data_IF_613487675648
#
_entry.id   IF_613487675648
#
_cell.length_a   1.000
_cell.length_b   1.000
_cell.length_c   1.000
_cell.angle_alpha   90.00
_cell.angle_beta   90.00
_cell.angle_gamma   90.00
#
_symmetry.space_group_name_H-M   'P 1'
#
loop_
_entity.id
_entity.type
_entity.pdbx_description
1 polymer ?
#
# COMPACT_ATOMS: atom_id res chain seq x y z
N UNK A 1 23.57 13.32 -3.47
CA UNK A 1 23.92 12.50 -2.54
C UNK A 1 23.36 11.14 -3.02
N UNK A 2 23.95 10.24 -3.64
CA UNK A 2 23.82 9.08 -4.48
C UNK A 2 24.14 7.92 -3.46
N UNK A 3 23.16 7.13 -2.88
CA UNK A 3 23.98 6.04 -2.51
C UNK A 3 22.90 4.92 -2.04
N UNK A 4 21.66 5.07 -1.70
CA UNK A 4 21.04 4.17 -0.88
C UNK A 4 19.89 3.39 -1.41
N UNK A 5 18.95 4.11 -2.43
CA UNK A 5 18.24 3.37 -3.02
C UNK A 5 18.86 3.14 -4.61
N UNK A 6 19.46 3.33 -5.30
CA UNK A 6 20.06 2.80 -6.39
C UNK A 6 20.29 1.21 -6.40
N UNK A 7 20.58 0.50 -4.84
CA UNK A 7 20.96 -0.65 -4.82
C UNK A 7 19.56 -1.31 -4.69
N UNK A 8 18.30 -0.94 -4.35
CA UNK A 8 17.56 -2.27 -4.09
C UNK A 8 16.43 -2.17 -6.17
N UNK A 9 16.95 -1.15 -6.99
CA UNK A 9 16.10 -1.23 -7.90
C UNK A 9 17.50 -2.61 -8.47
N UNK A 10 18.68 -2.57 -8.32
CA UNK A 10 19.60 -3.62 -8.41
C UNK A 10 19.35 -4.61 -7.59
N UNK A 11 18.75 -5.57 -6.56
CA UNK A 11 18.49 -6.47 -5.89
C UNK A 11 17.47 -6.92 -6.42
N UNK A 12 16.62 -6.74 -7.60
CA UNK A 12 15.13 -7.07 -7.82
C UNK A 12 15.67 -8.12 -9.32
N UNK A 13 17.00 -7.77 -9.62
CA UNK A 13 17.01 -9.15 -10.99
C UNK A 13 17.55 -10.01 -10.33
N UNK A 14 16.96 -11.23 -10.41
CA UNK A 14 17.11 -12.52 -11.40
C UNK A 14 15.96 -13.28 -10.44
N UNK A 15 15.77 -14.10 -11.09
CA UNK A 15 14.02 -15.33 -10.75
C UNK A 15 15.47 -16.63 -10.24
N UNK A 16 15.37 -16.62 -9.29
CA UNK A 16 15.36 -18.23 -8.70
C UNK A 16 14.93 -19.33 -9.41
N UNK A 17 15.86 -20.55 -10.47
CA UNK A 17 15.42 -21.09 -11.30
C UNK A 17 14.16 -22.56 -10.15
N UNK A 18 13.12 -22.86 -10.65
CA UNK A 18 12.52 -24.05 -10.25
C UNK A 18 11.00 -23.46 -9.61
N UNK A 19 9.85 -23.42 -10.59
CA UNK A 19 8.51 -23.74 -10.30
C UNK A 19 7.89 -23.59 -11.49
N UNK A 20 7.01 -24.81 -11.76
CA UNK A 20 6.26 -23.90 -13.03
C UNK A 20 5.24 -23.25 -13.31
N UNK A 21 5.95 -22.24 -12.40
CA UNK A 21 4.85 -20.43 -12.84
C UNK A 21 4.67 -20.35 -14.08
N UNK A 22 3.19 -20.14 -14.19
CA UNK A 22 2.33 -19.18 -15.27
C UNK A 22 3.04 -18.07 -15.09
N UNK A 23 3.40 -17.74 -15.70
CA UNK A 23 3.90 -16.25 -16.62
C UNK A 23 2.60 -15.36 -15.83
N UNK A 24 3.17 -14.11 -15.10
CA UNK A 24 2.68 -13.67 -13.97
C UNK A 24 1.30 -12.68 -14.89
N UNK A 25 -0.20 -12.65 -14.52
CA UNK A 25 -0.93 -11.74 -15.28
C UNK A 25 -0.40 -10.54 -15.02
N UNK A 26 -0.69 -9.40 -16.08
CA UNK A 26 0.08 -8.19 -16.09
C UNK A 26 -1.88 -7.58 -17.02
N UNK A 27 -2.19 -6.61 -15.98
CA UNK A 27 -3.58 -5.69 -16.23
C UNK A 27 -3.09 -3.90 -16.09
N UNK A 28 -3.32 -3.40 -16.93
CA UNK A 28 -3.21 -1.76 -17.19
C UNK A 28 -4.72 -1.30 -17.07
N UNK A 29 -5.09 -0.89 -16.06
CA UNK A 29 -6.14 0.57 -16.49
C UNK A 29 -6.11 1.65 -15.52
N UNK A 30 -7.47 2.37 -15.55
CA UNK A 30 -7.26 3.64 -14.87
C UNK A 30 -8.94 3.38 -14.11
N UNK A 31 -8.88 3.63 -12.99
CA UNK A 31 -9.98 3.49 -12.01
C UNK A 31 -10.36 5.14 -11.26
N UNK A 32 -11.03 5.34 -11.53
CA UNK A 32 -11.33 6.84 -10.81
C UNK A 32 -10.38 7.73 -10.75
N UNK A 33 -10.32 7.62 -11.93
CA UNK A 33 -9.02 9.14 -12.74
C UNK A 33 -7.13 8.42 -12.12
N UNK A 34 -7.25 7.12 -11.40
CA UNK A 34 -6.00 7.51 -10.86
C UNK A 34 -5.35 5.52 -11.74
N UNK A 35 -3.98 5.82 -12.45
CA UNK A 35 -3.66 4.69 -13.13
C UNK A 35 -3.50 3.58 -12.38
N UNK A 36 -3.42 2.39 -12.79
CA UNK A 36 -3.74 1.00 -11.99
C UNK A 36 -2.94 0.19 -13.18
N UNK A 37 -2.01 -0.55 -12.52
CA UNK A 37 -1.07 -1.56 -12.86
C UNK A 37 -1.28 -3.08 -11.64
N UNK A 38 -1.85 -3.83 -12.34
CA UNK A 38 -1.74 -5.37 -11.39
C UNK A 38 -0.45 -6.11 -11.85
N UNK A 39 -0.31 -6.68 -11.05
CA UNK A 39 0.97 -7.83 -11.59
C UNK A 39 0.76 -9.33 -10.54
N UNK A 40 -0.55 -9.57 -10.87
CA UNK A 40 -0.82 -11.15 -10.22
C UNK A 40 -0.25 -12.12 -10.31
N UNK A 41 0.67 -12.26 -9.69
CA UNK A 41 1.43 -13.92 -9.51
C UNK A 41 0.51 -15.06 -9.01
N UNK A 42 -0.29 -15.10 -8.79
CA UNK A 42 -1.09 -15.67 -7.76
C UNK A 42 -2.48 -16.14 -8.51
N UNK A 43 -2.26 -17.54 -9.08
CA UNK A 43 -3.36 -18.30 -10.02
C UNK A 43 -4.88 -18.44 -9.19
N UNK A 44 -4.90 -18.53 -8.19
CA UNK A 44 -5.85 -18.82 -6.64
C UNK A 44 -6.48 -17.01 -6.61
N UNK A 45 -6.37 -15.99 -7.28
CA UNK A 45 -6.56 -14.84 -7.16
C UNK A 45 -6.82 -14.30 -8.24
N UNK A 46 -8.16 -13.99 -8.66
CA UNK A 46 -8.62 -13.20 -9.79
C UNK A 46 -8.75 -12.14 -9.88
N UNK A 47 -7.83 -11.68 -11.02
CA UNK A 47 -7.56 -9.75 -11.27
C UNK A 47 -8.63 -9.72 -11.21
N UNK A 48 -9.91 -10.00 -12.37
CA UNK A 48 -11.06 -9.05 -11.91
C UNK A 48 -11.74 -8.52 -10.81
N UNK A 49 -11.45 -9.37 -9.41
CA UNK A 49 -11.70 -9.47 -8.02
C UNK A 49 -11.15 -8.12 -7.68
N UNK A 50 -9.66 -8.48 -7.96
CA UNK A 50 -8.84 -7.78 -7.21
C UNK A 50 -9.21 -6.02 -7.87
N UNK A 51 -9.84 -5.87 -8.97
CA UNK A 51 -9.28 -4.58 -9.80
C UNK A 51 -10.72 -3.87 -8.98
N UNK A 52 -12.01 -4.83 -8.83
CA UNK A 52 -13.29 -4.76 -8.26
C UNK A 52 -13.40 -3.63 -6.98
N UNK A 53 -12.59 -4.69 -6.21
CA UNK A 53 -12.36 -4.18 -4.75
C UNK A 53 -11.34 -3.26 -4.69
N UNK A 54 -10.28 -3.01 -5.79
CA UNK A 54 -9.16 -1.62 -5.39
C UNK A 54 -10.68 -0.74 -6.29
N UNK A 55 -11.12 -0.17 -7.19
CA UNK A 55 -12.22 0.50 -7.54
C UNK A 55 -13.13 0.74 -6.00
N UNK A 56 -13.64 0.02 -5.34
CA UNK A 56 -14.60 0.23 -4.04
C UNK A 56 -13.73 1.00 -3.19
N UNK A 57 -12.30 0.56 -2.78
CA UNK A 57 -11.54 1.09 -2.01
C UNK A 57 -11.43 2.44 -2.09
N UNK A 58 -10.93 3.19 -3.36
CA UNK A 58 -11.21 4.44 -4.20
C UNK A 58 -12.09 4.76 -4.07
N UNK A 59 -13.26 4.49 -4.14
CA UNK A 59 -14.79 4.60 -3.74
C UNK A 59 -15.00 5.21 -2.84
N UNK A 60 -14.51 4.58 -1.83
CA UNK A 60 -14.44 4.97 -0.08
C UNK A 60 -13.90 5.97 0.02
N UNK A 61 -12.43 6.46 -0.14
CA UNK A 61 -11.64 7.76 -0.37
C UNK A 61 -12.75 8.69 -1.16
N UNK A 62 -12.87 8.70 -2.70
CA UNK A 62 -13.99 9.20 -3.12
C UNK A 62 -15.36 9.99 -2.47
N UNK A 63 -15.53 9.20 -1.89
CA UNK A 63 -17.36 9.81 -1.11
C UNK A 63 -16.97 10.40 0.13
N UNK A 64 -16.22 9.77 1.10
CA UNK A 64 -16.28 10.16 2.60
C UNK A 64 -14.83 11.36 2.99
N UNK A 65 -13.83 11.42 1.33
CA UNK A 65 -12.93 12.51 1.66
C UNK A 65 -11.97 12.70 0.42
N UNK A 66 -13.16 13.12 -0.95
CA UNK A 66 -12.90 13.53 -2.13
C UNK A 66 -11.59 14.18 -2.40
N UNK A 67 -11.14 15.28 -1.19
CA UNK A 67 -9.85 16.01 -1.75
C UNK A 67 -8.92 15.38 -1.38
N UNK A 68 -8.87 14.13 -0.77
CA UNK A 68 -7.48 13.28 -0.69
C UNK A 68 -7.47 11.61 -1.98
N UNK A 69 -8.71 11.50 -2.80
CA UNK A 69 -9.02 11.52 -3.92
C UNK A 69 -8.07 12.18 -5.15
N UNK A 70 -8.63 13.49 -4.81
CA UNK A 70 -7.66 14.34 -5.57
C UNK A 70 -6.46 14.70 -5.40
N UNK A 71 -5.59 14.57 -4.43
CA UNK A 71 -4.57 14.42 -4.15
C UNK A 71 -3.88 13.19 -4.60
N UNK A 72 -3.84 12.25 -4.58
CA UNK A 72 -3.93 10.51 -4.85
C UNK A 72 -3.66 11.04 -6.69
N UNK A 73 -4.44 11.75 -7.21
CA UNK A 73 -4.85 11.70 -8.69
C UNK A 73 -3.64 12.67 -9.22
N UNK A 74 -3.18 13.57 -7.87
CA UNK A 74 -2.14 14.51 -9.00
C UNK A 74 -0.81 14.65 -8.60
N UNK A 75 -0.82 13.35 -7.13
CA UNK A 75 0.19 13.15 -6.37
C UNK A 75 1.78 11.97 -6.41
N UNK A 76 0.71 11.10 -7.17
CA UNK A 76 1.01 10.10 -7.80
C UNK A 76 0.81 9.55 -9.18
N UNK A 77 1.85 8.77 -9.79
CA UNK A 77 1.45 8.38 -11.00
C UNK A 77 0.88 7.21 -11.04
N UNK A 78 0.37 6.21 -10.30
CA UNK A 78 -0.48 5.38 -10.29
C UNK A 78 -0.02 4.72 -8.93
N UNK A 79 -1.55 3.33 -8.88
CA UNK A 79 -0.99 2.51 -8.10
C UNK A 79 -0.40 1.18 -8.81
N UNK A 80 0.26 0.49 -8.13
CA UNK A 80 0.84 -0.74 -8.58
C UNK A 80 -0.13 -2.08 -7.50
N UNK A 81 -0.44 -2.94 -7.45
CA UNK A 81 -0.84 -3.79 -7.09
C UNK A 81 0.02 -5.48 -7.78
N UNK A 82 0.94 -6.19 -6.12
CA UNK A 82 1.67 -6.63 -6.29
C UNK A 82 1.30 -7.52 -5.42
N UNK A 83 2.24 -8.72 -5.26
CA UNK A 83 3.09 -9.11 -3.98
C UNK A 83 3.80 -8.26 -3.50
N UNK A 84 3.82 -7.65 -1.93
CA UNK A 84 4.98 -7.05 -1.74
C UNK A 84 4.91 -7.24 0.00
N UNK A 85 5.91 -7.11 0.52
CA UNK A 85 6.28 -7.65 1.93
C UNK A 85 4.79 -6.57 3.44
N UNK A 86 4.40 -5.20 2.49
CA UNK A 86 3.92 -4.61 3.86
C UNK A 86 2.45 -4.35 2.82
N UNK A 87 1.46 -4.19 3.18
CA UNK A 87 0.13 -3.92 2.97
C UNK A 87 -0.12 -2.67 1.64
N UNK A 88 0.50 -1.62 2.10
CA UNK A 88 1.19 -0.67 1.35
C UNK A 88 2.21 -0.28 1.43
N UNK A 89 3.05 0.44 0.44
CA UNK A 89 4.05 1.13 0.49
C UNK A 89 3.83 2.74 -0.89
N UNK A 90 4.17 3.61 -0.36
CA UNK A 90 5.08 4.89 -1.19
C UNK A 90 5.82 4.91 -1.81
N UNK A 91 6.64 4.42 -3.21
CA UNK A 91 7.56 4.24 -3.80
C UNK A 91 7.89 5.67 -4.18
N UNK A 92 8.76 6.94 -3.54
CA UNK A 92 9.19 8.03 -3.84
C UNK A 92 10.22 7.72 -5.20
N UNK A 93 11.05 7.23 -5.77
CA UNK A 93 11.61 7.25 -6.86
C UNK A 93 10.40 6.88 -7.90
N UNK A 94 9.71 5.69 -8.27
CA UNK A 94 8.89 5.79 -9.03
C UNK A 94 7.50 6.59 -8.76
N UNK A 95 7.38 7.30 -7.88
CA UNK A 95 5.84 7.84 -7.41
C UNK A 95 4.74 7.34 -7.30
N UNK A 96 4.64 5.70 -7.22
CA UNK A 96 3.72 4.62 -7.21
C UNK A 96 3.25 4.46 -5.87
N UNK A 97 2.08 4.04 -5.62
CA UNK A 97 1.94 3.80 -4.30
C UNK A 97 2.16 1.98 -4.78
N UNK A 98 2.11 0.97 -3.91
CA UNK A 98 1.84 -0.05 -4.35
C UNK A 98 1.13 -0.83 -3.15
N UNK A 99 0.11 -1.87 -3.61
CA UNK A 99 -0.94 -2.18 -2.73
C UNK A 99 -0.83 -3.73 -2.86
N UNK A 100 -0.60 -3.91 -1.48
CA UNK A 100 -0.68 -5.90 -1.19
C UNK A 100 -1.54 -6.32 -2.17
N UNK A 101 -1.37 -7.52 -3.03
CA UNK A 101 -2.20 -8.46 -3.75
C UNK A 101 -2.97 -9.00 -2.70
N UNK A 102 -2.69 -9.87 -2.42
CA UNK A 102 -3.42 -10.66 -1.10
C UNK A 102 -4.49 -10.07 -0.01
N UNK A 103 -3.57 -9.10 0.54
CA UNK A 103 -4.62 -7.96 1.39
C UNK A 103 -5.58 -7.55 0.95
N UNK A 104 -5.75 -6.84 -0.43
CA UNK A 104 -6.26 -6.50 -1.28
C UNK A 104 -7.49 -7.40 -1.80
N UNK A 105 -6.70 -8.53 -2.14
CA UNK A 105 -7.93 -9.84 -2.25
C UNK A 105 -8.68 -10.64 -0.90
N UNK A 106 -8.73 -10.37 0.21
CA UNK A 106 -8.96 -10.08 1.42
C UNK A 106 -10.68 -10.13 1.23
N UNK A 107 -11.21 -11.47 1.72
CA UNK A 107 -13.00 -11.12 1.64
C UNK A 107 -13.25 -11.31 3.26
N UNK A 108 -12.96 -11.40 3.98
CA UNK A 108 -12.83 -11.33 5.50
C UNK A 108 -12.78 -10.09 6.22
N UNK A 109 -12.19 -9.22 5.31
CA UNK A 109 -12.32 -7.48 5.36
C UNK A 109 -13.36 -6.73 4.52
N UNK A 110 -13.81 -6.01 5.02
CA UNK A 110 -14.20 -4.85 3.91
C UNK A 110 -13.49 -4.04 3.27
N UNK A 111 -13.70 -3.32 2.11
CA UNK A 111 -12.77 -1.94 1.81
C UNK A 111 -12.31 -1.35 2.13
N UNK A 112 -12.68 -0.52 3.17
CA UNK A 112 -12.34 0.24 4.01
C UNK A 112 -10.74 0.11 4.96
N UNK A 113 -10.06 -1.05 5.60
CA UNK A 113 -8.92 -0.96 5.99
C UNK A 113 -7.89 -0.56 4.72
N UNK A 114 -8.25 -1.23 3.24
CA UNK A 114 -7.66 -1.27 2.32
C UNK A 114 -7.39 0.48 1.87
N UNK A 115 -8.79 1.15 1.72
CA UNK A 115 -8.63 1.76 1.21
C UNK A 115 -7.95 3.08 2.43
N UNK A 116 -7.79 3.20 3.63
CA UNK A 116 -7.57 3.45 4.70
C UNK A 116 -5.79 3.48 4.52
N UNK A 117 -5.61 1.88 3.67
CA UNK A 117 -3.88 1.88 3.00
C UNK A 117 -3.63 2.82 2.36
N UNK A 118 -4.35 2.61 1.20
CA UNK A 118 -3.97 3.41 -0.02
C UNK A 118 -3.92 4.95 0.48
N UNK A 119 -4.46 5.41 1.33
CA UNK A 119 -5.02 6.90 1.89
C UNK A 119 -3.56 7.18 2.21
N UNK A 120 -3.35 6.62 3.78
CA UNK A 120 -1.74 6.45 4.49
C UNK A 120 -0.53 6.55 3.28
N UNK A 121 -0.43 5.91 2.38
CA UNK A 121 0.37 5.86 1.19
C UNK A 121 0.14 7.15 0.45
N UNK A 122 -0.98 8.01 0.37
CA UNK A 122 -1.36 8.61 -0.44
C UNK A 122 -1.10 10.11 0.60
N UNK A 123 -0.47 9.82 2.05
CA UNK A 123 0.00 11.01 2.60
C UNK A 123 1.84 11.39 2.56
N UNK A 124 2.00 9.73 2.33
CA UNK A 124 3.40 10.15 2.33
C UNK A 124 3.28 10.70 0.89
N UNK A 125 2.86 10.37 -0.11
CA UNK A 125 3.39 11.37 -1.63
C UNK A 125 2.59 12.54 -1.17
N UNK A 126 1.99 12.81 -0.73
CA UNK A 126 1.62 14.57 -0.18
C UNK A 126 3.00 14.98 0.28
N UNK A 127 3.54 14.16 1.25
CA UNK A 127 4.36 14.93 1.72
C UNK A 127 5.70 15.05 1.01
N UNK A 128 5.89 14.01 0.03
CA UNK A 128 6.98 14.06 -0.65
C UNK A 128 6.71 15.22 -1.51
N UNK A 129 5.79 15.23 -2.30
CA UNK A 129 5.40 16.43 -3.05
C UNK A 129 5.51 17.49 -2.49
N UNK A 130 5.41 17.99 -0.94
CA UNK A 130 5.62 19.11 -0.53
C UNK A 130 6.82 19.38 -0.50
N UNK A 131 7.80 18.62 -0.19
CA UNK A 131 9.00 18.59 0.17
C UNK A 131 9.79 18.51 1.77
N UNK A 132 8.45 18.35 2.44
CA UNK A 132 8.74 18.03 4.09
C UNK A 132 9.02 16.90 4.48
N UNK A 133 9.58 17.09 5.74
CA UNK A 133 9.82 15.91 6.18
C UNK A 133 10.78 14.98 5.52
N UNK A 134 12.62 15.49 5.20
CA UNK A 134 13.16 14.52 4.97
C UNK A 134 13.80 13.74 5.20
N UNK A 135 13.95 13.83 6.60
CA UNK A 135 15.25 13.18 7.53
C UNK A 135 14.33 12.26 8.39
N UNK A 136 15.58 11.32 8.33
CA UNK A 136 15.39 9.69 9.29
C UNK A 136 14.23 10.35 10.87
N UNK A 137 14.88 11.20 11.27
CA UNK A 137 14.56 11.98 12.90
C UNK A 137 13.23 12.47 12.09
N UNK A 138 12.44 12.79 11.23
CA UNK A 138 11.28 12.71 10.83
C UNK A 138 10.35 11.93 10.80
N UNK A 139 10.62 10.84 10.17
CA UNK A 139 9.92 9.80 10.23
C UNK A 139 8.74 9.52 11.12
N UNK A 140 9.01 9.20 11.95
CA UNK A 140 8.04 9.45 13.61
C UNK A 140 7.19 10.45 13.08
N UNK A 141 7.10 11.73 13.08
CA UNK A 141 6.18 12.69 12.44
C UNK A 141 5.62 12.46 11.54
N UNK A 142 5.91 12.30 10.34
CA UNK A 142 5.17 11.69 9.21
C UNK A 142 4.04 10.29 9.04
N UNK A 143 4.98 9.37 9.84
CA UNK A 143 3.98 8.51 10.42
C UNK A 143 2.75 9.16 11.09
N UNK A 144 2.87 10.01 12.43
CA UNK A 144 1.97 10.39 13.15
C UNK A 144 0.96 10.92 11.82
N UNK A 145 1.27 11.67 11.19
CA UNK A 145 0.63 12.44 10.38
C UNK A 145 -0.16 11.69 9.18
N UNK A 146 0.05 10.83 8.74
CA UNK A 146 -0.56 9.59 8.02
C UNK A 146 -1.66 8.67 8.92
N UNK A 147 -1.24 8.39 10.23
CA UNK A 147 -2.04 7.57 11.19
C UNK A 147 -3.19 8.83 11.82
N UNK A 148 -3.17 9.57 11.97
CA UNK A 148 -4.09 10.95 11.91
C UNK A 148 -5.35 11.04 10.81
N UNK A 149 -4.60 10.91 9.36
CA UNK A 149 -5.34 11.06 8.35
C UNK A 149 -5.91 9.31 8.13
N UNK A 150 -5.94 8.72 8.32
CA UNK A 150 -6.23 7.05 8.57
C UNK A 150 -7.33 7.34 9.61
N UNK A 151 -7.29 7.62 11.00
CA UNK A 151 -8.34 8.40 12.17
C UNK A 151 -9.24 8.85 11.51
N UNK A 152 -9.14 9.89 11.15
CA UNK A 152 -9.78 10.81 10.29
C UNK A 152 -10.71 10.23 8.95
N UNK A 153 -9.93 9.65 8.61
CA UNK A 153 -11.00 8.62 7.65
C UNK A 153 -11.67 7.56 8.09
N UNK A 154 -11.31 6.41 8.88
CA UNK A 154 -12.50 5.81 9.16
C UNK A 154 -13.18 6.23 10.22
N UNK A 155 -13.26 7.60 10.74
CA UNK A 155 -14.79 8.28 11.53
C UNK A 155 -15.40 8.81 11.13
N UNK A 156 -15.34 9.21 9.17
CA UNK A 156 -15.78 9.88 8.33
C UNK A 156 -16.86 8.40 8.05
N UNK A 157 -16.40 7.35 7.96
CA UNK A 157 -17.16 6.38 7.28
C UNK A 157 -18.33 6.06 8.54
N UNK A 158 -19.22 5.25 7.83
CA UNK A 158 -20.27 4.51 8.66
C UNK A 158 -19.57 3.64 9.40
N UNK A 159 -20.01 3.78 10.89
CA UNK A 159 -19.59 3.13 12.35
C UNK A 159 -18.87 1.81 11.68
N UNK A 160 -19.53 0.76 11.55
CA UNK A 160 -19.56 -0.30 10.78
C UNK A 160 -17.94 -0.67 9.85
N UNK A 161 -18.16 -0.11 8.89
CA UNK A 161 -16.65 0.25 8.11
C UNK A 161 -15.61 0.60 9.17
N UNK A 162 -16.14 1.96 9.67
CA UNK A 162 -15.08 2.59 10.25
C UNK A 162 -14.32 1.90 11.01
N UNK A 163 -15.18 1.31 12.13
CA UNK A 163 -14.31 0.76 13.44
C UNK A 163 -12.84 -0.06 13.15
N UNK A 164 -12.90 -1.01 12.30
CA UNK A 164 -11.32 -1.34 12.21
C UNK A 164 -9.95 -0.47 11.93
N UNK A 165 -10.82 0.76 10.85
CA UNK A 165 -10.00 1.79 10.55
C UNK A 165 -9.36 2.87 11.78
N UNK A 166 -10.48 3.18 12.13
CA UNK A 166 -10.57 3.59 14.10
C UNK A 166 -9.29 3.14 15.03
N UNK A 167 -9.86 2.15 15.14
CA UNK A 167 -8.76 0.77 16.00
C UNK A 167 -7.58 0.79 16.08
N UNK A 168 -7.31 0.55 14.35
CA UNK A 168 -5.90 0.32 14.15
C UNK A 168 -4.80 1.68 14.08
N UNK A 169 -5.89 2.78 13.20
CA UNK A 169 -4.83 4.19 13.89
C UNK A 169 -5.02 4.58 14.99
N UNK A 170 -5.71 4.20 15.94
CA UNK A 170 -5.88 4.58 17.25
C UNK A 170 -4.27 3.85 18.11
N UNK A 171 -4.53 2.24 17.91
CA UNK A 171 -3.46 1.55 18.33
C UNK A 171 -1.97 2.08 17.89
N UNK A 172 -1.88 3.00 16.68
CA UNK A 172 -0.70 3.00 15.97
C UNK A 172 -0.07 4.40 16.73
N UNK A 173 -1.15 5.25 16.87
CA UNK A 173 -0.93 6.56 17.58
C UNK A 173 -0.46 6.45 18.83
N UNK A 174 -1.14 5.58 20.01
CA UNK A 174 -0.71 5.48 20.79
C UNK A 174 0.68 4.48 21.32
N UNK A 175 1.15 4.55 20.38
CA UNK A 175 3.01 3.85 19.94
C UNK A 175 3.96 5.01 20.38
N UNK A 176 5.48 4.44 20.86
CA UNK A 176 6.38 5.55 21.21
C UNK A 176 6.42 5.74 19.36
N UNK A 177 7.73 6.49 19.39
CA UNK A 177 8.41 6.66 17.84
C UNK A 177 9.17 6.14 17.13
N UNK A 178 9.68 4.50 17.99
CA UNK A 178 10.23 3.37 17.07
C UNK A 178 9.01 2.70 17.23
N UNK A 179 7.86 2.33 17.48
CA UNK A 179 6.74 1.50 17.12
C UNK A 179 5.82 1.94 16.30
N UNK A 180 5.80 3.29 15.89
CA UNK A 180 4.85 4.11 15.20
C UNK A 180 5.74 4.43 13.31
N UNK A 181 7.22 4.25 13.75
CA UNK A 181 7.84 4.41 12.39
C UNK A 181 8.88 3.02 12.63
N UNK A 182 8.68 1.59 12.43
CA UNK A 182 9.48 0.59 12.93
C UNK A 182 10.82 1.20 11.08
N UNK A 183 11.76 0.48 12.22
CA UNK A 183 12.67 0.25 11.34
C UNK A 183 12.73 -1.24 10.61
N UNK A 184 12.35 -1.12 9.13
CA UNK A 184 11.89 -2.45 8.74
C UNK A 184 13.47 -3.43 8.09
N UNK A 185 13.75 -4.32 8.18
CA UNK A 185 14.41 -5.08 7.33
C UNK A 185 13.69 -5.80 6.30
N UNK A 186 13.72 -5.16 5.25
CA UNK A 186 12.98 -5.07 3.77
C UNK A 186 13.22 -6.49 2.85
N UNK A 187 14.45 -7.11 3.68
CA UNK A 187 15.15 -8.33 2.84
C UNK A 187 14.45 -9.73 3.88
N UNK A 188 14.44 -9.69 5.31
CA UNK A 188 13.39 -10.61 5.46
C UNK A 188 12.49 -10.67 5.49
N UNK A 189 11.54 -9.35 5.34
CA UNK A 189 10.44 -9.64 5.18
C UNK A 189 9.91 -10.12 3.42
N UNK A 190 11.13 -9.77 2.89
CA UNK A 190 10.33 -10.50 1.26
C UNK A 190 10.73 -11.66 1.55
N UNK A 191 11.62 -12.20 2.59
CA UNK A 191 11.70 -13.71 2.43
C UNK A 191 11.03 -14.56 3.34
N UNK A 192 10.24 -13.73 4.24
CA UNK A 192 8.97 -14.55 4.48
C UNK A 192 7.84 -14.13 3.68
N UNK A 193 7.70 -13.23 2.82
CA UNK A 193 6.65 -13.29 2.25
C UNK A 193 6.14 -14.66 0.77
N UNK A 194 7.71 -14.80 0.44
CA UNK A 194 8.00 -15.96 -0.70
C UNK A 194 7.66 -17.13 0.19
N UNK A 195 8.30 -17.37 1.45
CA UNK A 195 7.87 -18.65 2.02
C UNK A 195 6.76 -18.76 2.27
N UNK A 196 5.76 -18.16 2.24
CA UNK A 196 4.54 -18.04 2.91
C UNK A 196 3.77 -18.21 1.40
N UNK A 197 4.26 -17.92 -0.10
CA UNK A 197 3.95 -17.61 -1.16
C UNK A 197 3.74 -19.22 -1.70
N UNK A 198 5.27 -19.91 -1.51
CA UNK A 198 5.31 -21.59 -1.34
C UNK A 198 4.23 -22.20 -0.19
N UNK A 199 3.90 -22.17 0.03
CA UNK A 199 2.85 -22.89 1.20
C UNK A 199 1.87 -22.66 1.25
N UNK A 200 1.10 -21.60 0.35
CA UNK A 200 0.00 -21.82 -0.50
C UNK A 200 -0.34 -21.94 -1.65
N UNK A 201 0.34 -22.64 -2.41
CA UNK A 201 0.74 -23.41 -4.16
C UNK A 201 1.03 -24.47 -3.79
N UNK A 202 0.97 -25.18 -2.48
CA UNK A 202 1.31 -26.04 -2.37
C UNK A 202 0.11 -27.10 -1.89
#
# INVERSE_FOLDING_TARGET
MSGFFSRLAAMFGAPAAGDSSSAPEIVRTTLRGVPVEVINTRPDIDTTDVLARLDESLALIGTYQPWRLAHLRRDIRGIRVERFACRGAFIPQDNVIITELTFLARRDISAAPVASSILHEGVHARVHAMGVYRTEAELPREERLCRRAELAFGQALPPELGAPVVERAMASLSLDDRGVAPIVDWQEAQRRQDAADRNASA
#
